data_IF_289671839820
#
_entry.id   IF_289671839820
#
_cell.length_a   1.000
_cell.length_b   1.000
_cell.length_c   1.000
_cell.angle_alpha   90.00
_cell.angle_beta   90.00
_cell.angle_gamma   90.00
#
_symmetry.space_group_name_H-M   'P 1'
#
loop_
_entity.id
_entity.type
_entity.pdbx_description
1 polymer ?
#
# COMPACT_ATOMS: atom_id res chain seq x y z
N UNK A 1 5.00 -9.45 5.30
CA UNK A 1 5.73 -9.03 3.58
C UNK A 1 3.85 -9.24 3.05
N UNK A 2 4.12 -9.03 1.56
CA UNK A 2 2.92 -8.57 0.44
C UNK A 2 2.18 -7.67 0.55
N UNK A 3 2.33 -6.43 1.93
CA UNK A 3 1.64 -5.98 2.11
C UNK A 3 0.70 -5.87 3.21
N UNK A 4 0.52 -6.85 3.97
CA UNK A 4 -0.40 -7.90 4.64
C UNK A 4 -0.55 -7.40 6.37
N UNK A 5 0.99 -7.01 6.79
CA UNK A 5 0.92 -6.39 8.25
C UNK A 5 0.10 -5.06 8.27
N UNK A 6 0.47 -4.18 7.23
CA UNK A 6 -0.52 -2.98 7.23
C UNK A 6 -1.73 -3.28 6.85
N UNK A 7 -1.95 -4.10 6.25
CA UNK A 7 -3.65 -4.53 5.86
C UNK A 7 -4.32 -4.73 7.19
N UNK A 8 -3.39 -5.97 7.84
CA UNK A 8 -3.78 -5.92 9.11
C UNK A 8 -3.79 -5.20 9.96
N UNK A 9 -3.55 -4.08 10.37
CA UNK A 9 -3.40 -2.51 10.78
C UNK A 9 -4.34 -2.05 10.81
N UNK A 10 -4.66 -1.78 9.11
CA UNK A 10 -5.79 -0.97 8.94
C UNK A 10 -7.48 -2.07 9.65
N UNK A 11 -7.89 -3.02 9.20
CA UNK A 11 -8.51 -3.82 10.08
C UNK A 11 -8.92 -3.80 11.24
N UNK A 12 -8.03 -3.72 12.01
CA UNK A 12 -7.88 -3.56 13.47
C UNK A 12 -8.12 -2.55 13.55
N UNK A 13 -7.81 -0.92 13.42
CA UNK A 13 -8.01 0.20 13.72
C UNK A 13 -9.41 0.12 13.19
N UNK A 14 -9.91 -0.15 12.26
CA UNK A 14 -11.30 -0.09 11.79
C UNK A 14 -12.50 -0.07 12.71
N UNK A 15 -11.65 -1.47 13.93
CA UNK A 15 -12.58 -1.76 14.98
C UNK A 15 -12.47 -1.14 16.13
N UNK A 16 -11.57 -0.70 16.31
CA UNK A 16 -10.94 0.42 17.76
C UNK A 16 -12.31 1.47 17.63
N UNK A 17 -11.77 2.23 16.71
CA UNK A 17 -12.43 3.82 16.62
C UNK A 17 -13.32 3.93 16.04
N UNK A 18 -14.35 3.96 16.99
CA UNK A 18 -15.95 3.73 16.74
C UNK A 18 -15.88 5.30 16.23
N UNK A 19 -17.52 5.86 16.85
CA UNK A 19 -18.03 7.37 16.90
C UNK A 19 -17.29 8.39 17.81
N UNK A 20 -16.03 8.26 18.25
CA UNK A 20 -15.34 8.86 19.41
C UNK A 20 -14.81 10.38 18.59
N UNK A 21 -14.77 9.98 17.57
CA UNK A 21 -14.31 10.94 16.54
C UNK A 21 -14.94 11.98 16.02
N UNK A 22 -14.45 13.26 16.00
CA UNK A 22 -14.76 14.74 15.71
C UNK A 22 -14.96 14.31 13.65
N UNK A 23 -15.82 15.35 13.26
CA UNK A 23 -15.47 15.03 11.65
C UNK A 23 -14.63 15.52 11.29
N UNK A 24 -13.90 16.15 11.34
CA UNK A 24 -12.48 16.12 10.73
C UNK A 24 -11.37 14.90 11.39
N UNK A 25 -11.07 14.89 12.40
CA UNK A 25 -10.64 14.14 12.86
C UNK A 25 -10.74 12.35 12.20
N UNK A 26 -12.58 12.31 11.90
CA UNK A 26 -12.86 11.09 11.07
C UNK A 26 -12.33 10.80 9.77
N UNK A 27 -12.44 12.51 9.10
CA UNK A 27 -11.67 12.76 7.84
C UNK A 27 -10.40 11.56 7.59
N UNK A 28 -9.13 12.53 8.61
CA UNK A 28 -8.06 12.03 8.80
C UNK A 28 -7.80 10.75 8.83
N UNK A 29 -8.45 10.44 9.56
CA UNK A 29 -7.91 8.49 10.20
C UNK A 29 -8.53 7.99 8.71
N UNK A 30 -9.65 8.24 7.87
CA UNK A 30 -10.06 7.03 6.96
C UNK A 30 -9.10 7.52 5.64
N UNK A 31 -8.82 8.95 5.70
CA UNK A 31 -7.46 8.69 4.54
C UNK A 31 -6.05 8.57 4.65
N UNK A 32 -5.83 8.16 6.27
CA UNK A 32 -4.74 7.05 7.09
C UNK A 32 -5.61 5.68 6.23
N UNK A 33 -6.50 5.01 6.87
CA UNK A 33 -6.87 3.79 6.52
C UNK A 33 -6.67 3.30 5.24
N UNK A 34 -7.41 4.36 4.52
CA UNK A 34 -7.15 3.93 2.77
C UNK A 34 -5.60 3.93 2.21
N UNK A 35 -5.16 4.87 3.12
CA UNK A 35 -3.06 4.86 2.55
C UNK A 35 -2.76 3.73 3.09
N UNK A 36 -2.63 2.95 4.01
CA UNK A 36 -1.69 2.01 4.39
C UNK A 36 -2.37 0.57 3.82
N UNK A 37 -3.57 0.60 3.18
CA UNK A 37 -4.11 -0.69 2.45
C UNK A 37 -3.51 -0.32 0.68
N UNK A 38 -2.81 0.72 0.90
CA UNK A 38 -2.37 0.83 -1.29
C UNK A 38 -1.22 -0.06 -1.24
N UNK A 39 0.09 -0.21 -0.31
CA UNK A 39 0.88 -1.48 -1.12
C UNK A 39 0.65 -2.57 -1.11
N UNK A 40 -0.63 -3.48 -0.26
CA UNK A 40 -1.24 -4.65 -1.02
C UNK A 40 -2.38 -4.36 -2.30
N UNK A 41 -2.76 -3.71 -2.57
CA UNK A 41 -3.23 -3.42 -3.83
C UNK A 41 -2.49 -3.10 -4.80
N UNK A 42 -1.31 -2.71 -4.99
CA UNK A 42 -0.29 -2.15 -5.46
C UNK A 42 0.46 -3.36 -5.80
N UNK A 43 0.56 -4.51 -5.00
CA UNK A 43 1.34 -5.65 -5.57
C UNK A 43 0.43 -6.72 -6.31
N UNK A 44 -0.80 -6.56 -6.00
CA UNK A 44 -1.63 -7.10 -6.63
C UNK A 44 -2.08 -6.85 -8.43
N UNK A 45 -1.97 -5.39 -8.11
CA UNK A 45 -2.31 -4.62 -9.54
C UNK A 45 -0.70 -5.02 -10.35
N UNK A 46 0.25 -4.69 -9.72
CA UNK A 46 1.84 -5.53 -10.44
C UNK A 46 1.84 -6.49 -10.62
N UNK A 47 1.11 -7.49 -10.24
CA UNK A 47 0.35 -8.47 -10.92
C UNK A 47 0.12 -9.21 -11.86
N UNK A 48 -0.77 -8.12 -12.18
CA UNK A 48 -2.22 -8.02 -12.96
C UNK A 48 -3.50 -8.05 -12.37
N UNK A 49 -3.76 -8.10 -11.31
CA UNK A 49 -4.81 -7.87 -10.99
C UNK A 49 -5.60 -6.88 -11.12
N UNK A 50 -7.03 -6.93 -11.60
CA UNK A 50 -7.81 -5.79 -11.49
C UNK A 50 -8.35 -5.71 -10.15
N UNK A 51 -8.96 -3.85 -9.87
CA UNK A 51 -9.04 -3.89 -8.92
C UNK A 51 -10.64 -4.72 -8.37
N UNK A 52 -11.26 -5.16 -9.02
CA UNK A 52 -12.59 -6.26 -8.71
C UNK A 52 -11.57 -7.50 -7.84
N UNK A 53 -10.90 -8.34 -8.89
CA UNK A 53 -10.18 -9.39 -7.96
C UNK A 53 -9.33 -9.01 -6.89
N UNK A 54 -8.42 -8.08 -6.69
CA UNK A 54 -7.75 -7.69 -5.97
C UNK A 54 -8.47 -7.07 -4.34
N UNK A 55 -10.11 -6.97 -4.44
CA UNK A 55 -10.77 -6.99 -3.50
C UNK A 55 -11.37 -8.06 -3.05
N UNK A 56 -11.48 -9.06 -3.64
CA UNK A 56 -12.20 -10.24 -3.55
C UNK A 56 -10.82 -11.11 -2.94
N UNK A 57 -9.21 -11.01 -3.48
CA UNK A 57 -8.37 -11.62 -2.86
C UNK A 57 -8.42 -10.79 -0.98
N UNK A 58 -8.27 -9.64 -1.16
CA UNK A 58 -8.68 -8.66 0.36
C UNK A 58 -9.50 -9.44 0.95
N UNK A 59 -10.63 -9.89 0.81
CA UNK A 59 -11.78 -10.05 1.71
C UNK A 59 -11.38 -12.07 2.16
N UNK A 60 -10.54 -12.95 1.08
CA UNK A 60 -9.68 -14.36 1.23
C UNK A 60 -9.20 -13.68 2.65
N UNK A 61 -7.79 -13.17 2.09
CA UNK A 61 -7.40 -12.61 3.41
C UNK A 61 -7.20 -12.88 4.77
N UNK A 62 -8.56 -11.73 4.94
CA UNK A 62 -9.20 -10.95 6.16
C UNK A 62 -10.11 -12.42 7.05
N UNK A 63 -10.51 -12.89 5.81
CA UNK A 63 -11.66 -13.69 6.76
C UNK A 63 -10.92 -15.19 7.08
N UNK A 64 -9.66 -15.28 6.60
CA UNK A 64 -8.82 -16.69 6.99
C UNK A 64 -9.23 -16.59 8.53
N UNK A 65 -9.94 -17.24 8.98
CA UNK A 65 -9.80 -17.77 10.21
C UNK A 65 -8.92 -18.37 10.91
N UNK A 66 -8.15 -18.12 11.95
CA UNK A 66 -6.85 -18.88 12.80
C UNK A 66 -5.64 -18.80 12.43
N UNK A 67 -5.27 -18.13 11.04
CA UNK A 67 -4.05 -17.95 10.68
C UNK A 67 -4.34 -16.06 10.93
N UNK A 68 -2.79 -16.09 11.87
CA UNK A 68 -2.11 -14.32 11.63
C UNK A 68 -1.31 -14.34 10.94
N UNK A 69 -1.29 -15.23 10.07
CA UNK A 69 -0.02 -15.06 9.28
C UNK A 69 -0.51 -15.29 7.75
N UNK A 70 -1.92 -15.42 7.75
CA UNK A 70 -2.47 -15.56 6.74
C UNK A 70 -2.28 -14.63 5.32
N UNK A 71 -1.61 -14.43 4.54
CA UNK A 71 -1.78 -13.48 2.99
C UNK A 71 -2.16 -14.07 1.89
N UNK A 72 -1.45 -13.65 0.77
CA UNK A 72 -2.17 -13.98 -0.42
C UNK A 72 -0.01 -14.01 -1.29
N UNK A 73 0.05 -14.99 -2.37
CA UNK A 73 1.03 -15.21 -2.91
C UNK A 73 0.59 -15.03 -4.44
N UNK A 74 0.56 -14.05 -4.86
CA UNK A 74 0.20 -13.88 -6.57
C UNK A 74 1.06 -14.54 -7.42
N UNK A 75 2.05 -15.18 -6.82
CA UNK A 75 2.48 -16.19 -7.81
C UNK A 75 2.24 -17.69 -8.14
N UNK A 76 1.76 -17.72 -6.99
CA UNK A 76 0.79 -19.28 -7.16
C UNK A 76 -0.84 -19.38 -6.79
N UNK A 77 -1.41 -17.73 -6.62
CA UNK A 77 -2.79 -17.67 -6.59
C UNK A 77 -3.57 -18.04 -5.53
N UNK A 78 -2.73 -18.12 -4.53
CA UNK A 78 -3.56 -18.86 -2.94
C UNK A 78 -3.71 -17.82 -2.06
N UNK A 79 -3.87 -18.11 -1.25
CA UNK A 79 -3.75 -17.61 0.38
C UNK A 79 -2.61 -18.51 0.92
N UNK A 80 -2.03 -17.95 1.64
CA UNK A 80 -0.98 -18.97 2.28
C UNK A 80 -0.68 -18.55 3.60
N UNK A 81 0.15 -19.54 4.61
CA UNK A 81 1.59 -19.05 5.42
C UNK A 81 2.05 -17.75 5.13
N UNK A 82 2.42 -17.02 5.67
CA UNK A 82 3.19 -15.90 4.73
C UNK A 82 4.87 -16.44 5.09
N UNK A 83 4.97 -16.82 6.51
CA UNK A 83 6.20 -17.25 7.24
C UNK A 83 6.24 -18.38 7.03
N UNK A 84 5.57 -19.20 6.47
CA UNK A 84 6.19 -20.73 5.84
C UNK A 84 6.45 -20.55 4.54
N UNK A 85 5.63 -19.51 3.87
CA UNK A 85 6.31 -19.19 2.62
C UNK A 85 7.29 -18.29 2.15
N UNK A 86 8.04 -18.05 3.12
CA UNK A 86 9.21 -17.02 3.29
C UNK A 86 8.71 -15.44 2.66
N UNK A 87 7.40 -15.25 2.48
CA UNK A 87 7.05 -13.63 2.21
C UNK A 87 6.82 -13.05 3.59
N UNK A 88 7.82 -12.52 4.15
CA UNK A 88 8.08 -11.84 5.11
C UNK A 88 8.87 -10.45 5.11
N UNK A 89 8.59 -9.45 5.71
CA UNK A 89 9.41 -8.36 5.64
C UNK A 89 10.18 -7.78 7.56
N UNK A 90 10.83 -7.40 7.69
CA UNK A 90 11.11 -6.59 8.42
C UNK A 90 10.57 -6.03 9.10
N UNK A 91 9.95 -5.75 10.39
CA UNK A 91 9.30 -4.55 10.80
C UNK A 91 9.43 -3.63 11.01
N UNK A 92 10.41 -3.46 11.17
CA UNK A 92 11.57 -1.80 11.36
C UNK A 92 11.26 -1.41 10.06
N UNK A 93 11.38 -1.96 8.58
CA UNK A 93 11.54 -1.29 7.31
C UNK A 93 10.02 -0.67 7.38
N UNK A 94 8.86 -1.30 7.96
CA UNK A 94 7.49 -1.53 7.38
C UNK A 94 6.86 -0.65 8.87
N UNK A 95 7.60 -0.24 9.46
CA UNK A 95 6.79 0.72 10.37
C UNK A 95 7.81 2.29 10.22
N UNK A 96 9.01 1.91 9.67
CA UNK A 96 9.71 3.57 9.60
C UNK A 96 9.17 3.91 7.58
N UNK A 97 8.84 3.08 7.48
CA UNK A 97 8.22 3.57 5.58
C UNK A 97 6.96 4.24 6.21
N UNK A 98 6.07 3.68 7.32
CA UNK A 98 4.58 4.39 7.21
C UNK A 98 5.11 6.19 8.00
N UNK A 99 6.17 5.68 8.55
CA UNK A 99 6.60 7.16 9.83
C UNK A 99 6.83 8.04 8.90
N UNK A 100 7.51 7.96 8.25
CA UNK A 100 8.25 8.53 7.16
C UNK A 100 7.02 9.23 6.27
N UNK A 101 6.41 8.47 5.63
CA UNK A 101 5.18 8.47 4.82
C UNK A 101 4.45 9.90 5.45
N UNK A 102 3.97 9.50 6.56
CA UNK A 102 3.43 10.07 7.70
C UNK A 102 3.78 11.59 7.80
N UNK A 103 5.12 11.86 8.12
CA UNK A 103 5.99 13.28 8.10
C UNK A 103 5.75 13.77 6.53
N UNK A 104 5.80 13.39 6.05
CA UNK A 104 6.08 13.46 4.82
C UNK A 104 4.85 14.37 4.48
N UNK A 105 3.54 13.59 4.58
CA UNK A 105 2.18 14.11 4.23
C UNK A 105 1.77 15.09 4.92
N UNK A 106 2.02 14.68 6.51
CA UNK A 106 1.66 16.38 7.16
C UNK A 106 2.55 17.13 6.86
N UNK A 107 4.14 17.50 6.30
CA UNK A 107 4.65 18.64 6.11
C UNK A 107 3.72 19.28 4.80
N UNK A 108 3.60 18.17 3.96
CA UNK A 108 2.81 18.62 2.92
C UNK A 108 1.64 19.34 3.04
N UNK A 109 0.53 19.25 4.04
CA UNK A 109 -0.49 19.33 4.08
C UNK A 109 -0.63 20.63 4.80
N UNK A 110 -0.02 21.28 5.40
CA UNK A 110 0.67 22.70 6.29
C UNK A 110 1.49 23.61 5.20
N UNK A 111 2.12 23.06 3.56
CA UNK A 111 2.63 23.60 3.29
C UNK A 111 1.85 24.77 1.84
N UNK A 112 1.78 25.75 1.71
CA UNK A 112 1.33 26.64 1.05
C UNK A 112 1.82 26.23 -0.63
N UNK A 113 3.01 25.93 -0.46
CA UNK A 113 3.49 26.23 -1.92
C UNK A 113 4.87 25.06 -2.02
N UNK A 114 4.85 24.36 -3.04
CA UNK A 114 5.93 23.15 -3.62
C UNK A 114 6.49 23.42 -4.80
N UNK A 115 7.77 23.28 -4.69
CA UNK A 115 9.13 23.48 -6.02
C UNK A 115 9.56 22.12 -6.20
N UNK A 116 8.95 21.82 -7.47
CA UNK A 116 9.99 20.32 -7.83
C UNK A 116 10.63 20.80 -9.25
N UNK A 117 11.64 20.07 -9.37
CA UNK A 117 12.05 20.07 -10.56
C UNK A 117 11.18 19.40 -11.95
N UNK A 118 10.77 19.65 -13.24
CA UNK A 118 10.31 19.31 -14.02
C UNK A 118 11.48 18.23 -14.52
N UNK A 119 11.60 17.14 -14.56
CA UNK A 119 12.44 16.29 -15.46
C UNK A 119 12.18 16.37 -17.06
N UNK A 120 13.42 16.63 -18.01
CA UNK A 120 13.39 17.07 -19.07
C UNK A 120 13.43 15.55 -19.75
N UNK A 121 12.39 16.01 -20.98
CA UNK A 121 11.90 14.53 -21.80
C UNK A 121 13.35 14.35 -22.21
N UNK A 122 13.88 13.05 -21.93
CA UNK A 122 15.25 12.80 -22.51
C UNK A 122 14.98 12.73 -24.10
N UNK A 123 15.45 14.04 -25.05
CA UNK A 123 15.16 13.79 -26.38
C UNK A 123 15.94 12.61 -26.78
N UNK A 124 15.51 11.42 -26.98
CA UNK A 124 16.37 9.96 -27.62
C UNK A 124 16.96 10.85 -29.22
N UNK A 125 17.81 11.62 -29.16
CA UNK A 125 17.93 12.06 -30.93
C UNK A 125 17.69 10.85 -31.42
N UNK A 126 17.29 10.82 -32.90
CA UNK A 126 17.07 10.05 -33.84
C UNK A 126 18.51 10.22 -34.32
N UNK A 127 18.80 8.76 -34.40
CA UNK A 127 19.98 7.96 -34.60
C UNK A 127 20.38 8.61 -36.33
N UNK A 128 21.02 9.59 -36.96
CA UNK A 128 21.54 9.65 -37.80
C UNK A 128 21.41 8.61 -39.02
N UNK A 129 21.88 7.59 -38.19
CA UNK A 129 22.33 6.50 -39.07
C UNK A 129 20.78 5.87 -39.68
N UNK A 130 19.84 6.22 -38.93
CA UNK A 130 18.52 5.25 -39.50
C UNK A 130 17.73 6.05 -40.26
N UNK A 131 18.35 7.10 -41.13
CA UNK A 131 17.62 7.67 -42.19
C UNK A 131 18.44 7.96 -43.48
N UNK A 132 19.30 6.34 -43.33
CA UNK A 132 19.80 5.83 -44.99
C UNK A 132 19.14 4.92 -45.29
#
# INVERSE_FOLDING_TARGET
>A
GGGIALLNASKYLTGIIGDILIQDQQTGYDIVIQSIEKPFFQILENAGYSNIAAGEVEESVLTSEGDTWAGYDPRKEEVVNMLDAGIIDPTKVTRLALENAASVAGTMLITETVISNIKEKENKGIDPNMMM
#
